data_IF_030063604085
#
_entry.id   IF_030063604085
#
_cell.length_a   1.000
_cell.length_b   1.000
_cell.length_c   1.000
_cell.angle_alpha   90.00
_cell.angle_beta   90.00
_cell.angle_gamma   90.00
#
_symmetry.space_group_name_H-M   'P 1'
#
loop_
_entity.id
_entity.type
_entity.pdbx_description
1 polymer ?
#
# COMPACT_ATOMS: atom_id res chain seq x y z
N UNK A 1 -17.48 -6.43 -21.20
CA UNK A 1 -17.43 -5.03 -20.32
C UNK A 1 -18.40 -4.76 -19.61
N UNK A 2 -19.82 -4.60 -19.54
CA UNK A 2 -20.88 -3.90 -18.34
C UNK A 2 -20.90 -4.90 -17.16
N UNK A 3 -21.27 -5.84 -17.19
CA UNK A 3 -20.95 -6.96 -16.01
C UNK A 3 -19.78 -7.05 -15.23
N UNK A 4 -18.50 -7.06 -16.23
CA UNK A 4 -17.35 -6.80 -14.79
C UNK A 4 -16.95 -5.75 -14.76
N UNK A 5 -17.24 -4.27 -15.16
CA UNK A 5 -17.21 -2.84 -14.77
C UNK A 5 -18.10 -2.67 -13.29
N UNK A 6 -19.44 -3.42 -13.50
CA UNK A 6 -20.67 -3.29 -12.14
C UNK A 6 -19.60 -3.93 -11.24
N UNK A 7 -19.24 -5.31 -11.21
CA UNK A 7 -18.88 -5.80 -10.41
C UNK A 7 -17.55 -4.91 -9.47
N UNK A 8 -16.83 -4.23 -10.46
CA UNK A 8 -15.59 -3.83 -10.29
C UNK A 8 -16.14 -2.41 -9.25
N UNK A 9 -16.98 -1.74 -10.18
CA UNK A 9 -17.76 -0.99 -9.37
C UNK A 9 -18.50 -0.89 -7.49
N UNK A 10 -19.20 -2.32 -7.74
CA UNK A 10 -19.35 -2.53 -6.59
C UNK A 10 -18.32 -2.83 -5.52
N UNK A 11 -16.87 -3.76 -5.97
CA UNK A 11 -16.10 -3.92 -4.79
C UNK A 11 -15.46 -2.22 -4.38
N UNK A 12 -15.23 -1.33 -5.44
CA UNK A 12 -14.76 -0.55 -5.00
C UNK A 12 -16.09 0.16 -4.10
N UNK A 13 -17.06 0.38 -4.57
CA UNK A 13 -18.03 1.18 -3.15
C UNK A 13 -18.13 0.07 -2.20
N UNK A 14 -18.01 -0.75 -2.33
CA UNK A 14 -18.11 -1.79 -0.72
C UNK A 14 -16.35 -1.84 0.28
N UNK A 15 -15.54 -2.02 -0.87
CA UNK A 15 -14.62 -2.26 -0.52
C UNK A 15 -13.50 -1.00 -0.12
N UNK A 16 -13.55 -0.30 -1.23
CA UNK A 16 -12.41 1.01 -0.71
C UNK A 16 -12.90 1.93 -0.25
N UNK A 17 -14.64 2.48 -0.27
CA UNK A 17 -14.70 3.84 0.42
C UNK A 17 -15.13 3.39 1.84
N UNK A 18 -15.38 2.39 2.57
CA UNK A 18 -15.30 2.19 4.02
C UNK A 18 -14.01 2.18 4.11
N UNK A 19 -13.12 0.90 3.19
CA UNK A 19 -11.89 1.01 3.90
C UNK A 19 -11.14 2.60 4.09
N UNK A 20 -11.36 3.41 3.53
CA UNK A 20 -10.46 4.62 3.59
C UNK A 20 -11.37 5.65 4.89
N UNK A 21 -12.27 5.39 4.96
CA UNK A 21 -12.85 6.31 5.96
C UNK A 21 -12.73 5.26 7.28
N UNK A 22 -12.67 4.06 7.56
CA UNK A 22 -11.90 3.20 8.72
C UNK A 22 -10.36 3.79 8.71
N UNK A 23 -9.73 3.79 8.16
CA UNK A 23 -8.27 4.40 8.29
C UNK A 23 -8.26 5.28 8.81
N UNK A 24 -9.02 7.03 7.86
CA UNK A 24 -9.03 8.14 8.84
C UNK A 24 -9.96 8.17 10.18
N UNK A 25 -10.56 7.65 10.44
CA UNK A 25 -10.91 7.15 11.94
C UNK A 25 -10.02 6.58 12.50
N UNK A 26 -9.51 5.69 12.43
CA UNK A 26 -8.64 4.76 13.47
C UNK A 26 -6.89 5.53 13.42
N UNK A 27 -6.69 5.59 12.25
CA UNK A 27 -5.25 6.41 12.05
C UNK A 27 -4.51 7.30 13.21
N UNK A 28 -5.62 8.11 13.65
CA UNK A 28 -4.93 8.79 15.16
C UNK A 28 -4.84 8.40 16.34
N UNK A 29 -5.60 7.15 16.26
CA UNK A 29 -6.06 5.86 17.77
C UNK A 29 -4.94 5.04 17.65
N UNK A 30 -4.90 4.07 16.29
CA UNK A 30 -4.52 3.08 16.27
C UNK A 30 -2.87 3.34 15.86
N UNK A 31 -2.30 4.50 15.25
CA UNK A 31 -1.39 4.90 14.66
C UNK A 31 -1.28 4.41 13.01
N UNK A 32 -0.22 4.93 12.15
CA UNK A 32 -0.44 4.52 10.77
C UNK A 32 0.24 3.26 10.58
N UNK A 33 1.61 2.85 11.31
CA UNK A 33 2.02 1.67 11.39
C UNK A 33 1.25 0.28 11.63
N UNK A 34 0.88 0.49 12.74
CA UNK A 34 -0.02 -1.00 13.36
C UNK A 34 -1.30 -0.95 11.91
N UNK A 35 -1.77 0.10 11.70
CA UNK A 35 -2.82 0.07 10.01
C UNK A 35 -2.47 -0.77 9.05
N UNK A 36 -0.98 0.19 8.36
CA UNK A 36 -0.28 -0.68 7.74
C UNK A 36 -0.43 -2.14 7.84
N UNK A 37 0.42 -2.51 9.05
CA UNK A 37 1.36 -3.94 9.26
C UNK A 37 -0.35 -4.47 9.42
N UNK A 38 -1.23 -4.21 10.00
CA UNK A 38 -2.53 -5.24 10.16
C UNK A 38 -3.49 -5.48 8.28
N UNK A 39 -3.36 -4.17 7.80
CA UNK A 39 -3.60 -4.42 6.18
C UNK A 39 -2.76 -5.40 5.58
N UNK A 40 -1.39 -5.43 5.76
CA UNK A 40 -0.94 -6.44 4.97
C UNK A 40 -1.11 -7.85 5.24
N UNK A 41 -1.32 -8.03 6.28
CA UNK A 41 -1.47 -9.28 7.09
C UNK A 41 -2.61 -9.77 6.63
N UNK A 42 -3.74 -9.11 6.67
CA UNK A 42 -5.17 -9.18 6.60
C UNK A 42 -5.26 -9.66 4.85
N UNK A 43 -4.69 -8.93 4.47
CA UNK A 43 -4.73 -8.48 3.10
C UNK A 43 -3.63 -10.75 2.27
N UNK A 44 -2.92 -10.80 3.02
CA UNK A 44 -2.03 -11.84 2.85
C UNK A 44 -3.26 -13.49 3.41
N UNK A 45 -3.49 -13.12 4.23
CA UNK A 45 -4.88 -14.20 4.87
C UNK A 45 -5.87 -14.45 3.87
N UNK A 46 -6.46 -13.42 3.49
CA UNK A 46 -7.39 -13.71 1.99
C UNK A 46 -6.93 -13.87 0.77
N UNK A 47 -6.07 -13.88 0.22
CA UNK A 47 -4.69 -13.92 -0.78
C UNK A 47 -5.14 -15.29 -0.51
N UNK A 48 -4.10 -15.61 0.43
CA UNK A 48 -4.19 -17.47 0.62
C UNK A 48 -5.34 -18.35 0.96
N UNK A 49 -6.34 -17.72 1.64
CA UNK A 49 -7.70 -18.14 1.69
C UNK A 49 -8.76 -18.35 0.51
N UNK A 50 -8.29 -17.18 -0.88
CA UNK A 50 -8.61 -17.43 -2.15
C UNK A 50 -8.11 -18.19 -3.03
N UNK A 51 -6.34 -18.77 -2.41
CA UNK A 51 -5.67 -19.36 -3.40
C UNK A 51 -5.87 -21.04 -3.08
N UNK A 52 -5.79 -21.45 -1.88
CA UNK A 52 -5.71 -22.55 -1.65
C UNK A 52 -7.07 -23.60 -2.03
N UNK A 53 -8.03 -22.53 -1.70
CA UNK A 53 -9.46 -23.34 -1.87
C UNK A 53 -9.60 -22.96 -3.76
N UNK A 54 -9.00 -22.54 -3.77
CA UNK A 54 -9.74 -21.80 -5.53
C UNK A 54 -10.45 -22.66 -6.32
N UNK A 55 -9.99 -23.97 -6.78
CA UNK A 55 -11.10 -25.17 -7.33
C UNK A 55 -12.64 -24.83 -6.75
N UNK A 56 -12.72 -25.00 -5.38
CA UNK A 56 -13.90 -24.74 -4.58
C UNK A 56 -14.75 -23.27 -5.28
N UNK A 57 -14.22 -21.94 -5.45
CA UNK A 57 -14.10 -20.71 -5.89
C UNK A 57 -14.56 -20.61 -7.18
N UNK A 58 -14.44 -21.58 -8.36
CA UNK A 58 -14.35 -21.50 -9.45
C UNK A 58 -15.91 -22.46 -9.39
N UNK A 59 -16.48 -23.17 -8.62
CA UNK A 59 -17.75 -23.48 -8.86
C UNK A 59 -18.75 -22.06 -8.95
N UNK A 60 -20.05 -22.81 -9.55
CA UNK A 60 -21.23 -21.16 -10.05
C UNK A 60 -21.58 -21.00 -8.51
N UNK A 61 -21.35 -21.73 -7.95
CA UNK A 61 -22.66 -21.58 -6.18
C UNK A 61 -21.52 -20.22 -5.66
N UNK A 62 -20.70 -20.56 -5.54
CA UNK A 62 -19.30 -20.00 -4.47
C UNK A 62 -18.84 -18.61 -4.94
N UNK A 63 -19.28 -18.17 -6.56
CA UNK A 63 -18.45 -16.92 -7.14
C UNK A 63 -19.04 -16.04 -6.03
N UNK A 64 -20.20 -16.48 -5.22
CA UNK A 64 -20.49 -14.43 -4.66
C UNK A 64 -19.58 -14.82 -3.39
N UNK A 65 -19.00 -15.69 -2.37
CA UNK A 65 -18.20 -15.70 -1.47
C UNK A 65 -16.80 -15.44 -2.01
N UNK A 66 -16.18 -16.07 -3.17
CA UNK A 66 -15.18 -15.58 -3.89
C UNK A 66 -15.20 -14.09 -4.14
N UNK A 67 -16.38 -13.07 -4.34
CA UNK A 67 -16.23 -11.77 -4.55
C UNK A 67 -16.37 -10.76 -3.13
N UNK A 68 -17.05 -11.81 -2.46
CA UNK A 68 -17.00 -11.21 -0.91
C UNK A 68 -15.49 -11.21 -0.37
N UNK A 69 -14.87 -12.28 -0.66
CA UNK A 69 -12.99 -12.53 -0.15
C UNK A 69 -12.26 -11.28 -0.95
N UNK A 70 -12.83 -11.26 -1.83
CA UNK A 70 -11.96 -10.15 -2.80
C UNK A 70 -12.16 -8.78 -2.55
N UNK A 71 -13.29 -8.75 -2.40
CA UNK A 71 -13.70 -7.51 -1.64
C UNK A 71 -13.32 -7.29 -0.40
N UNK A 72 -13.23 -7.74 0.34
CA UNK A 72 -12.59 -7.74 1.87
C UNK A 72 -11.36 -7.63 1.58
N UNK A 73 -10.69 -8.21 0.70
CA UNK A 73 -8.91 -7.99 0.37
C UNK A 73 -8.69 -6.24 0.25
N UNK A 74 -9.25 -6.01 -0.84
CA UNK A 74 -9.59 -4.97 -1.30
C UNK A 74 -9.91 -4.11 0.01
N UNK A 75 -11.19 -4.03 0.37
CA UNK A 75 -11.14 -2.93 1.34
C UNK A 75 -9.92 -3.06 2.44
N UNK A 76 -9.01 -4.42 2.93
CA UNK A 76 -8.03 -4.01 4.03
C UNK A 76 -7.22 -3.38 3.24
N UNK A 77 -6.94 -3.88 2.06
CA UNK A 77 -5.60 -3.30 1.15
C UNK A 77 -5.86 -1.87 1.02
N UNK A 78 -7.05 -1.01 1.06
CA UNK A 78 -7.61 0.50 1.10
C UNK A 78 -7.19 0.87 2.60
N UNK A 79 -7.93 0.29 3.77
CA UNK A 79 -7.48 0.71 4.99
C UNK A 79 -6.42 0.50 5.61
N UNK A 80 -5.47 -0.67 5.02
CA UNK A 80 -3.60 -0.40 5.61
C UNK A 80 -2.78 0.38 4.46
N UNK A 81 -2.12 -0.46 4.04
CA UNK A 81 -1.08 0.00 3.04
C UNK A 81 -1.71 1.50 1.81
N UNK A 82 -2.74 1.48 1.06
CA UNK A 82 -2.62 1.65 0.18
C UNK A 82 -3.35 3.71 1.08
N UNK A 83 -3.60 3.40 2.03
CA UNK A 83 -4.25 4.92 2.64
C UNK A 83 -2.47 5.28 3.33
N UNK A 84 -1.85 4.62 4.14
CA UNK A 84 -0.51 4.74 4.84
C UNK A 84 0.66 5.23 4.03
N UNK A 85 0.45 4.41 2.76
CA UNK A 85 1.78 5.07 1.54
C UNK A 85 1.69 5.86 1.13
N UNK A 86 0.29 6.84 1.40
CA UNK A 86 0.44 8.35 1.01
C UNK A 86 0.55 9.41 2.51
N UNK A 87 0.03 8.86 3.22
CA UNK A 87 0.53 9.84 4.47
C UNK A 87 1.50 9.46 5.52
N UNK A 88 2.23 8.64 4.94
CA UNK A 88 3.70 8.47 6.02
C UNK A 88 4.54 9.03 5.19
N UNK A 89 4.86 9.34 4.31
CA UNK A 89 5.71 10.13 3.22
C UNK A 89 5.71 11.80 3.26
N UNK A 90 4.39 12.04 3.70
CA UNK A 90 3.48 13.68 3.78
C UNK A 90 4.11 13.81 5.11
N UNK A 91 3.79 12.56 6.56
CA UNK A 91 4.48 13.36 7.70
C UNK A 91 6.02 13.14 7.90
N UNK A 92 6.65 12.32 7.29
CA UNK A 92 7.95 11.65 8.01
C UNK A 92 8.53 13.12 7.32
N UNK A 93 8.96 13.32 5.99
CA UNK A 93 9.51 14.32 5.32
C UNK A 93 9.75 15.48 5.65
N UNK A 94 11.12 15.91 5.79
CA UNK A 94 10.80 17.49 6.31
C UNK A 94 10.87 18.46 4.74
N UNK A 95 10.25 19.54 5.18
CA UNK A 95 9.93 21.06 4.22
C UNK A 95 11.40 20.94 3.07
N UNK A 96 12.04 20.79 2.98
CA UNK A 96 13.43 21.23 2.57
C UNK A 96 13.61 20.35 1.33
N UNK A 97 13.38 18.83 1.69
CA UNK A 97 13.81 17.56 1.26
C UNK A 97 12.66 16.82 0.76
N UNK A 98 11.35 17.26 0.83
CA UNK A 98 10.18 16.48 0.48
C UNK A 98 9.52 16.28 -0.68
N UNK A 99 10.40 17.26 -1.88
CA UNK A 99 10.26 17.08 -3.40
C UNK A 99 10.70 16.17 -4.03
N UNK A 100 12.33 15.64 -3.41
CA UNK A 100 13.25 14.46 -3.99
C UNK A 100 12.57 13.19 -3.51
N UNK A 101 12.33 12.72 -2.34
CA UNK A 101 12.24 11.79 -1.49
C UNK A 101 10.26 11.30 -2.00
N UNK A 102 10.14 12.11 -1.55
CA UNK A 102 7.99 12.37 -2.69
C UNK A 102 8.53 11.26 -3.77
N UNK A 103 8.89 12.41 -5.02
CA UNK A 103 9.52 11.93 -6.29
C UNK A 103 10.08 10.47 -6.15
N UNK A 104 11.01 10.35 -5.78
CA UNK A 104 11.34 8.75 -5.73
C UNK A 104 10.52 7.50 -5.16
N UNK A 105 9.49 8.07 -4.25
CA UNK A 105 8.56 7.15 -3.79
C UNK A 105 7.74 6.88 -4.49
N UNK A 106 7.02 7.64 -5.20
CA UNK A 106 6.43 7.93 -6.12
C UNK A 106 6.77 7.50 -7.33
N UNK A 107 7.67 7.68 -7.69
CA UNK A 107 8.29 6.70 -8.74
C UNK A 107 8.39 4.94 -8.54
N UNK A 108 9.34 5.01 -7.38
CA UNK A 108 9.14 3.22 -6.70
C UNK A 108 7.48 2.94 -7.20
N UNK A 109 6.64 3.77 -6.17
CA UNK A 109 5.41 2.83 -6.68
C UNK A 109 4.52 2.82 -7.49
N UNK A 110 4.73 3.94 -8.73
CA UNK A 110 4.29 4.01 -9.92
C UNK A 110 5.19 2.31 -10.42
N UNK A 111 6.45 2.00 -10.93
CA UNK A 111 7.06 1.49 -11.20
C UNK A 111 6.57 0.29 -10.90
N UNK A 112 6.68 -0.38 -9.70
CA UNK A 112 5.52 -1.40 -8.82
C UNK A 112 4.09 -1.77 -9.83
N UNK A 113 3.50 -0.79 -9.51
CA UNK A 113 2.42 -0.84 -10.22
C UNK A 113 2.34 -1.32 -11.73
N UNK A 114 3.43 -1.23 -12.40
CA UNK A 114 3.19 -1.36 -13.80
C UNK A 114 3.81 -2.79 -13.66
N UNK A 115 4.94 -3.43 -13.33
CA UNK A 115 5.42 -4.58 -12.53
C UNK A 115 4.39 -5.35 -12.34
N UNK A 116 3.53 -5.43 -11.72
CA UNK A 116 2.46 -5.80 -10.85
C UNK A 116 1.33 -6.06 -11.80
N UNK A 117 0.96 -4.97 -12.73
CA UNK A 117 -0.37 -5.19 -13.42
C UNK A 117 0.05 -6.10 -14.59
N UNK A 118 1.54 -5.89 -15.27
CA UNK A 118 1.81 -6.15 -16.32
C UNK A 118 2.09 -8.07 -16.36
N UNK A 119 3.16 -8.32 -14.76
CA UNK A 119 3.32 -9.08 -14.45
C UNK A 119 1.97 -10.24 -14.16
N UNK A 120 1.28 -9.80 -12.82
CA UNK A 120 0.13 -10.42 -12.68
C UNK A 120 -0.83 -10.82 -13.83
N UNK A 121 -0.51 -10.44 -15.36
CA UNK A 121 -1.79 -10.35 -16.27
C UNK A 121 -0.87 -11.68 -17.19
N UNK A 122 0.83 -11.82 -17.44
CA UNK A 122 1.41 -12.40 -17.79
C UNK A 122 1.20 -14.16 -17.26
N UNK A 123 1.36 -13.68 -15.40
CA UNK A 123 1.91 -14.82 -14.56
C UNK A 123 0.47 -15.48 -14.78
N UNK A 124 -0.99 -15.04 -14.75
CA UNK A 124 -2.10 -15.61 -14.11
C UNK A 124 -2.63 -16.19 -15.54
N UNK A 125 -1.84 -16.10 -16.62
CA UNK A 125 -2.52 -16.87 -18.00
C UNK A 125 -1.98 -18.65 -17.36
N UNK A 126 -2.83 -19.30 -18.34
CA UNK A 126 -3.30 -20.57 -18.33
C UNK A 126 -1.84 -21.47 -18.63
N UNK A 127 -1.52 -22.56 -17.72
CA UNK A 127 -0.02 -23.40 -18.27
C UNK A 127 -0.38 -23.74 -19.51
N UNK A 128 -1.84 -24.19 -19.71
CA UNK A 128 -1.97 -24.85 -21.41
C UNK A 128 -1.87 -23.98 -22.33
N UNK A 129 -0.98 -24.14 -23.23
CA UNK A 129 -1.04 -23.66 -24.77
C UNK A 129 -2.32 -23.56 -25.50
N UNK A 130 -3.01 -24.14 -25.14
CA UNK A 130 -4.24 -23.79 -26.07
C UNK A 130 -5.90 -23.14 -25.15
N UNK A 131 -5.13 -22.80 -24.36
CA UNK A 131 -6.24 -22.39 -23.24
C UNK A 131 -5.71 -21.04 -22.75
N UNK A 132 -4.78 -20.06 -23.39
CA UNK A 132 -4.22 -19.27 -23.07
C UNK A 132 -4.92 -18.40 -24.40
N UNK A 133 -4.83 -16.74 -23.70
CA UNK A 133 -5.90 -15.57 -24.26
C UNK A 133 -4.83 -15.64 -25.66
N UNK A 134 -5.26 -15.38 -26.77
CA UNK A 134 -4.69 -14.64 -28.23
C UNK A 134 -3.65 -13.91 -27.96
N UNK A 135 -2.36 -14.09 -27.66
CA UNK A 135 -1.11 -13.33 -28.16
C UNK A 135 -0.25 -12.89 -26.42
N UNK A 136 -0.90 -14.14 -25.38
CA UNK A 136 0.20 -14.39 -24.27
C UNK A 136 0.91 -15.64 -24.37
N UNK A 137 2.45 -15.58 -23.51
CA UNK A 137 2.42 -16.76 -23.28
C UNK A 137 2.00 -17.48 -22.18
N UNK A 138 2.32 -18.81 -22.11
CA UNK A 138 1.62 -19.55 -21.01
C UNK A 138 2.28 -19.24 -19.91
N UNK A 139 1.13 -18.86 -18.46
CA UNK A 139 1.69 -18.39 -17.66
C UNK A 139 1.14 -19.70 -16.33
N UNK A 140 1.41 -19.16 -15.13
CA UNK A 140 1.02 -20.41 -14.01
C UNK A 140 0.32 -20.99 -13.43
N UNK A 141 -0.68 -19.64 -14.10
CA UNK A 141 -2.14 -19.90 -13.68
C UNK A 141 -2.67 -19.32 -12.80
N UNK A 142 -3.87 -19.09 -12.73
CA UNK A 142 -4.35 -17.73 -11.66
C UNK A 142 -4.51 -18.34 -10.02
N UNK A 143 -4.35 -19.59 -9.79
CA UNK A 143 -4.22 -20.27 -8.60
C UNK A 143 -2.85 -19.88 -7.64
N UNK A 144 -1.74 -20.11 -8.68
CA UNK A 144 -0.23 -20.31 -8.25
C UNK A 144 0.31 -18.31 -8.46
N UNK A 145 -0.71 -17.38 -9.30
CA UNK A 145 -0.27 -16.46 -9.13
C UNK A 145 -0.99 -15.53 -7.92
N UNK A 146 -1.95 -16.16 -7.44
CA UNK A 146 -2.87 -15.55 -6.14
C UNK A 146 -1.63 -15.95 -5.15
N UNK A 147 -1.69 -17.26 -4.97
CA UNK A 147 0.06 -17.00 -3.56
C UNK A 147 1.08 -16.69 -4.49
N UNK A 148 1.89 -16.22 -4.88
CA UNK A 148 2.95 -15.07 -5.16
C UNK A 148 2.22 -13.66 -4.96
N UNK A 149 0.96 -13.25 -5.29
CA UNK A 149 0.70 -12.18 -4.47
C UNK A 149 0.95 -12.01 -3.07
N UNK A 150 0.08 -13.69 -2.23
CA UNK A 150 -0.01 -12.97 -0.89
C UNK A 150 1.66 -13.46 -0.29
N UNK A 151 2.54 -14.33 -0.93
CA UNK A 151 3.94 -14.01 -0.56
C UNK A 151 3.88 -12.74 -0.64
N UNK A 152 3.92 -11.73 -1.40
CA UNK A 152 4.34 -10.33 -1.89
C UNK A 152 4.10 -9.54 -0.49
N UNK A 153 2.79 -9.71 -0.14
CA UNK A 153 1.77 -8.69 0.84
C UNK A 153 2.37 -9.85 2.04
N UNK A 154 2.33 -10.45 2.14
CA UNK A 154 3.43 -11.14 3.65
C UNK A 154 4.71 -10.48 3.57
N UNK A 155 5.63 -10.69 2.84
CA UNK A 155 6.84 -9.75 2.57
C UNK A 155 6.80 -8.26 2.58
N UNK A 156 5.76 -7.58 2.12
CA UNK A 156 5.15 -6.18 2.32
C UNK A 156 5.13 -6.26 4.25
N UNK A 157 4.38 -7.18 4.72
CA UNK A 157 4.01 -7.40 5.99
C UNK A 157 5.75 -7.57 6.97
N UNK A 158 6.50 -8.03 6.43
CA UNK A 158 7.91 -8.20 7.12
C UNK A 158 9.14 -7.06 7.04
N UNK A 159 8.34 -6.31 5.85
CA UNK A 159 9.28 -5.02 5.35
C UNK A 159 8.43 -3.45 6.24
N UNK A 160 7.54 -3.89 6.69
CA UNK A 160 7.08 -3.22 7.60
C UNK A 160 7.68 -3.13 8.84
N UNK A 161 7.37 -4.48 9.03
CA UNK A 161 8.02 -4.98 10.57
C UNK A 161 9.45 -4.16 10.68
N UNK A 162 9.83 -4.27 9.69
CA UNK A 162 11.73 -3.36 9.58
C UNK A 162 11.49 -2.20 9.83
N UNK A 163 10.32 -1.18 9.48
CA UNK A 163 10.56 -0.25 9.28
C UNK A 163 10.08 0.39 11.06
N UNK A 164 11.20 1.09 11.50
CA UNK A 164 10.90 1.58 12.92
C UNK A 164 9.50 2.30 13.00
N UNK A 165 8.33 2.18 13.53
CA UNK A 165 7.44 2.90 14.67
C UNK A 165 7.95 3.97 14.69
N UNK A 166 8.06 5.48 14.34
CA UNK A 166 7.72 6.40 14.94
C UNK A 166 6.90 7.12 16.24
N UNK A 167 6.30 6.32 17.30
CA UNK A 167 5.57 6.71 17.90
C UNK A 167 6.26 7.42 19.28
N UNK A 168 5.55 8.25 19.16
CA UNK A 168 6.06 9.19 20.31
C UNK A 168 7.49 10.36 20.12
N UNK A 169 7.72 10.76 18.75
CA UNK A 169 8.96 11.57 18.49
C UNK A 169 8.00 12.48 17.66
N UNK A 170 7.38 13.52 17.98
CA UNK A 170 7.23 14.36 17.13
C UNK A 170 8.20 14.80 15.92
N UNK A 171 7.96 15.38 14.72
CA UNK A 171 9.02 15.22 13.61
C UNK A 171 10.15 16.41 13.81
N UNK A 172 9.74 17.42 15.23
CA UNK A 172 10.75 18.42 15.41
C UNK A 172 11.42 17.88 16.14
N UNK A 173 12.05 16.58 17.37
CA UNK A 173 12.62 15.77 18.18
C UNK A 173 13.75 15.32 17.24
N UNK A 174 12.70 14.61 15.93
CA UNK A 174 13.71 13.64 15.21
C UNK A 174 14.47 14.41 14.02
N UNK A 175 14.22 15.94 13.62
CA UNK A 175 14.40 16.75 12.69
C UNK A 175 15.32 17.49 12.92
N UNK A 176 15.79 17.98 14.92
CA UNK A 176 16.15 19.04 15.17
C UNK A 176 16.02 20.23 15.01
N UNK A 177 14.42 20.60 13.97
CA UNK A 177 14.44 21.91 13.92
C UNK A 177 14.37 22.94 14.36
N UNK A 178 14.17 22.72 15.98
CA UNK A 178 13.97 23.68 16.92
C UNK A 178 16.01 23.96 16.83
N UNK A 179 17.20 23.41 17.10
CA UNK A 179 18.32 23.66 17.08
C UNK A 179 18.89 24.09 15.56
N UNK A 180 18.09 23.90 14.95
CA UNK A 180 18.45 24.98 13.41
C UNK A 180 18.28 26.22 13.90
N UNK A 181 16.85 26.46 13.81
CA UNK A 181 15.93 27.33 14.38
C UNK A 181 16.35 28.17 15.05
N UNK A 182 16.95 27.81 16.43
CA UNK A 182 17.99 28.46 17.42
C UNK A 182 18.85 28.87 17.25
N UNK A 183 19.77 28.01 16.13
CA UNK A 183 21.21 28.68 16.15
C UNK A 183 20.85 29.38 15.11
N UNK A 184 19.96 29.33 13.59
CA UNK A 184 19.71 30.60 12.85
C UNK A 184 19.56 31.66 13.15
N UNK A 185 18.49 32.26 14.40
CA UNK A 185 17.97 33.00 15.02
C UNK A 185 19.26 33.56 16.12
N UNK A 186 19.97 33.08 16.78
CA UNK A 186 21.56 32.97 17.66
C UNK A 186 22.39 33.77 16.63
N UNK A 187 22.65 33.15 15.34
CA UNK A 187 23.84 33.70 14.57
C UNK A 187 22.79 35.15 14.11
N UNK A 188 21.30 35.43 13.81
CA UNK A 188 21.03 36.52 13.02
C UNK A 188 21.14 37.65 14.28
N UNK A 189 20.94 37.04 15.35
CA UNK A 189 21.32 38.18 16.83
C UNK A 189 22.39 38.81 17.01
N UNK A 190 23.47 37.95 17.23
CA UNK A 190 24.69 38.28 16.87
C UNK A 190 25.52 38.98 15.88
N UNK A 191 25.00 38.77 14.80
CA UNK A 191 25.29 39.42 13.13
C UNK A 191 25.16 41.08 13.71
N UNK A 192 23.89 41.35 14.04
CA UNK A 192 22.84 42.98 14.24
C UNK A 192 23.63 43.28 15.69
N UNK A 193 24.49 42.55 16.27
CA UNK A 193 25.38 43.04 17.53
C UNK A 193 27.13 43.90 17.06
N UNK A 194 26.93 43.37 15.81
CA UNK A 194 28.34 43.63 15.82
C UNK A 194 28.85 44.40 14.52
N UNK A 195 27.89 45.48 13.81
CA UNK A 195 28.42 46.90 13.25
C UNK A 195 27.70 48.17 13.86
N UNK A 196 29.10 48.65 14.32
CA UNK A 196 29.21 50.19 14.59
C UNK A 196 29.62 50.72 13.70
N UNK A 197 29.11 51.27 12.62
CA UNK A 197 29.80 52.58 12.38
C UNK A 197 28.31 53.58 11.76
#
# INVERSE_FOLDING_TARGET
CFRIAKAQTLIALCGTVPGYWFTVALIDIIGRFTIQLVGFIMMTIFMFALAFPYHHWTMKENRIGFLVMYSLTFFFANFGPNSTTFIVPAEIFPARLRSTCHGISAAAGKAGAIVGAFGFLYAAQNSDPSKTDPGYPPGFGVKNSLITLGCINFLGALLTLLVPEPKGKSLEELTGENEIEEDGAAVEHQTNRTVPV
#
